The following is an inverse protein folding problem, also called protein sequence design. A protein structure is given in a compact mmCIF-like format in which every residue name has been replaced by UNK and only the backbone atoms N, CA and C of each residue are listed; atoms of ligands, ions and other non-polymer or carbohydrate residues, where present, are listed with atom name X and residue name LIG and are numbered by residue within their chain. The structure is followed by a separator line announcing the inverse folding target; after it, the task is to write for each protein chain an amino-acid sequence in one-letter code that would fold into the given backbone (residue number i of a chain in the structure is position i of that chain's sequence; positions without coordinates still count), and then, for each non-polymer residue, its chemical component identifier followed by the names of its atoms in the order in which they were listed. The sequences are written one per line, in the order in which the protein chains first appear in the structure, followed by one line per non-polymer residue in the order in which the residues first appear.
data_IF_278701422191
#
_entry.id   IF_278701422191
#
_cell.length_a   1.000
_cell.length_b   1.000
_cell.length_c   1.000
_cell.angle_alpha   90.00
_cell.angle_beta   90.00
_cell.angle_gamma   90.00
#
_symmetry.space_group_name_H-M   'P 1'
#
loop_
_entity.id
_entity.type
_entity.pdbx_description
1 polymer ?
#
# COMPACT_ATOMS: atom_id res chain seq x y z
N UNK A 1 7.47 24.99 2.56
CA UNK A 1 8.26 24.07 1.79
C UNK A 1 10.07 23.92 2.09
N UNK A 2 9.76 22.30 2.38
CA UNK A 2 11.18 22.30 2.52
C UNK A 2 12.19 22.42 1.66
N UNK A 3 13.30 22.64 1.78
CA UNK A 3 14.59 22.72 1.07
C UNK A 3 15.11 21.57 0.04
N UNK A 4 15.56 21.65 -0.80
CA UNK A 4 16.05 20.18 -1.32
C UNK A 4 17.06 19.88 -0.84
N UNK A 5 17.99 20.25 0.01
CA UNK A 5 18.81 19.53 0.92
C UNK A 5 18.14 18.58 2.18
N UNK A 6 16.95 19.48 2.37
CA UNK A 6 16.09 18.97 4.05
C UNK A 6 15.45 17.51 3.33
N UNK A 7 14.91 17.99 1.76
CA UNK A 7 14.55 16.61 1.37
C UNK A 7 15.32 15.15 0.93
N UNK A 8 16.12 15.48 0.49
CA UNK A 8 17.56 14.49 0.40
C UNK A 8 17.64 13.69 1.39
N UNK A 9 18.16 14.62 2.44
CA UNK A 9 18.81 14.26 4.21
C UNK A 9 17.71 13.46 4.80
N UNK A 10 16.48 13.52 4.93
CA UNK A 10 15.52 12.92 5.29
C UNK A 10 15.09 11.36 4.58
N UNK A 11 14.90 11.60 3.52
CA UNK A 11 14.83 10.48 2.52
C UNK A 11 16.08 9.42 2.84
N UNK A 12 17.53 9.99 2.94
CA UNK A 12 18.22 9.13 3.01
C UNK A 12 18.02 8.43 4.44
N UNK A 13 17.55 9.26 5.91
CA UNK A 13 17.36 8.57 6.83
C UNK A 13 16.47 7.70 7.21
N UNK A 14 15.38 7.46 5.98
CA UNK A 14 14.32 6.89 5.73
C UNK A 14 15.04 5.50 5.11
N UNK A 15 16.09 5.47 4.31
CA UNK A 15 16.53 4.64 3.42
C UNK A 15 17.12 3.57 4.68
N UNK A 16 17.87 4.62 5.71
CA UNK A 16 18.74 4.09 6.54
C UNK A 16 18.25 3.45 7.80
N UNK A 17 16.67 3.82 8.56
CA UNK A 17 15.74 3.25 9.23
C UNK A 17 15.25 2.02 8.77
N UNK A 18 15.16 1.55 7.33
CA UNK A 18 14.60 0.77 7.05
C UNK A 18 15.67 -0.41 6.77
N UNK A 19 16.99 -0.37 6.16
CA UNK A 19 18.28 -1.16 6.07
C UNK A 19 18.80 -1.21 8.04
N UNK A 20 18.59 -0.79 8.63
CA UNK A 20 18.92 -0.43 10.18
C UNK A 20 17.90 -1.28 10.92
N UNK A 21 16.69 -0.98 10.98
CA UNK A 21 15.33 -1.93 11.49
C UNK A 21 14.78 -0.92 12.54
N UNK A 22 15.65 0.59 12.50
CA UNK A 22 15.40 1.65 13.50
C UNK A 22 14.59 2.30 13.24
N UNK A 23 13.29 2.60 14.02
CA UNK A 23 12.46 3.85 13.45
C UNK A 23 12.86 5.01 13.90
N UNK A 24 12.59 5.92 12.82
CA UNK A 24 13.21 7.77 13.44
C UNK A 24 12.14 8.39 14.25
N UNK A 25 12.28 9.15 14.96
CA UNK A 25 11.10 10.11 15.45
C UNK A 25 10.23 10.48 14.52
N UNK A 26 8.95 11.06 14.38
CA UNK A 26 8.17 11.51 13.60
C UNK A 26 9.35 13.35 12.78
N UNK A 27 8.78 13.35 11.26
CA UNK A 27 9.32 14.15 10.61
C UNK A 27 9.06 15.68 11.07
N UNK A 28 7.59 15.57 11.22
CA UNK A 28 6.81 16.72 11.77
C UNK A 28 6.95 17.18 13.45
N UNK A 29 7.76 16.52 14.27
CA UNK A 29 8.33 16.71 15.25
C UNK A 29 9.60 17.64 14.83
N UNK A 30 10.52 17.53 14.06
CA UNK A 30 11.57 18.45 13.78
C UNK A 30 10.83 19.54 12.40
N UNK A 31 9.77 19.40 11.65
CA UNK A 31 9.58 20.23 10.11
C UNK A 31 7.92 19.98 10.77
N UNK A 32 7.60 21.12 11.44
CA UNK A 32 6.03 21.28 12.04
C UNK A 32 5.32 21.75 10.90
N UNK A 33 6.15 22.91 9.71
CA UNK A 33 5.51 23.22 8.77
C UNK A 33 5.63 21.91 7.64
N UNK A 34 5.95 21.39 7.95
CA UNK A 34 6.09 20.68 6.25
C UNK A 34 4.40 20.32 5.99
N UNK A 35 4.56 19.90 4.73
CA UNK A 35 3.08 20.25 4.10
C UNK A 35 3.49 18.74 3.49
N UNK A 36 1.74 18.33 2.39
CA UNK A 36 1.91 16.75 1.57
C UNK A 36 2.58 17.22 0.72
N UNK A 37 3.05 18.24 0.34
CA UNK A 37 3.66 18.23 -0.96
C UNK A 37 5.61 17.90 -0.82
N UNK A 38 5.56 18.46 0.13
CA UNK A 38 7.13 17.83 1.01
C UNK A 38 7.30 16.37 1.29
N UNK A 39 6.08 16.15 1.59
CA UNK A 39 5.68 14.37 2.07
C UNK A 39 6.03 13.48 0.88
N UNK A 40 5.43 14.30 -0.46
CA UNK A 40 5.77 13.47 -1.44
C UNK A 40 6.83 13.71 -2.26
N UNK A 41 7.26 14.54 -2.11
CA UNK A 41 9.02 14.99 -2.55
C UNK A 41 10.25 14.35 -1.75
N UNK A 42 9.94 13.95 -0.57
CA UNK A 42 10.44 13.16 0.60
C UNK A 42 10.60 11.76 -0.21
N UNK A 43 9.18 11.08 -0.34
CA UNK A 43 8.92 9.74 -0.55
C UNK A 43 9.13 9.41 -2.39
N UNK A 44 9.49 10.64 -3.24
CA UNK A 44 10.20 10.66 -4.64
C UNK A 44 11.91 10.31 -4.73
N UNK A 45 12.15 11.69 -3.22
CA UNK A 45 13.57 10.82 -3.53
C UNK A 45 13.48 9.48 -2.59
N UNK A 46 12.83 8.66 -2.08
CA UNK A 46 13.15 7.70 -1.13
C UNK A 46 13.43 6.98 -2.61
N UNK A 47 12.48 7.00 -3.44
CA UNK A 47 12.41 5.83 -4.46
C UNK A 47 13.52 6.39 -5.85
N UNK A 48 13.90 6.83 -5.68
CA UNK A 48 14.98 7.55 -6.49
C UNK A 48 16.16 6.93 -5.66
N UNK A 49 16.44 7.00 -4.59
CA UNK A 49 17.53 6.12 -3.85
C UNK A 49 17.30 4.49 -4.12
N UNK A 50 16.18 3.65 -4.47
CA UNK A 50 15.92 2.74 -3.83
C UNK A 50 15.90 2.37 -5.81
N UNK A 51 15.63 2.92 -6.89
CA UNK A 51 16.26 2.48 -8.26
C UNK A 51 17.77 2.72 -8.06
N UNK A 52 18.58 3.86 -7.85
CA UNK A 52 19.47 3.74 -8.12
C UNK A 52 20.53 2.54 -7.38
N UNK A 53 20.08 1.93 -6.08
CA UNK A 53 20.69 0.57 -5.62
C UNK A 53 20.07 -0.61 -6.35
N UNK A 54 19.31 -0.08 -8.11
CA UNK A 54 19.50 -1.43 -8.25
C UNK A 54 17.94 -1.75 -8.14
N UNK A 55 16.92 -1.33 -7.46
CA UNK A 55 15.25 -1.50 -6.84
C UNK A 55 14.76 -1.75 -8.42
N UNK A 56 13.85 -2.75 -8.75
CA UNK A 56 12.44 -2.37 -9.78
C UNK A 56 11.65 -1.85 -9.14
N UNK A 57 11.21 -0.86 -9.64
CA UNK A 57 9.37 -0.42 -9.00
C UNK A 57 8.78 -1.30 -9.72
N UNK A 58 7.32 -1.91 -9.56
CA UNK A 58 6.81 -2.85 -10.11
C UNK A 58 5.06 -2.34 -9.51
N UNK A 59 5.39 -1.89 -9.07
CA UNK A 59 3.96 -1.06 -8.88
C UNK A 59 3.29 0.24 -7.59
N UNK A 60 2.52 0.23 -7.25
CA UNK A 60 2.08 1.31 -6.31
C UNK A 60 0.63 0.62 -5.24
N UNK A 61 0.45 0.87 -4.34
CA UNK A 61 0.06 0.74 -2.96
C UNK A 61 -0.88 1.82 -2.96
N UNK A 62 -2.55 1.68 -2.75
CA UNK A 62 -2.98 2.87 -2.22
C UNK A 62 -3.45 2.88 -0.92
N UNK A 63 -3.44 3.95 0.29
CA UNK A 63 -4.03 4.12 1.36
C UNK A 63 -4.73 5.19 1.67
N UNK A 64 -5.63 4.66 3.09
CA UNK A 64 -6.80 5.83 3.19
C UNK A 64 -8.03 5.75 2.59
N UNK A 65 -8.41 4.55 1.95
CA UNK A 65 -9.20 4.36 1.46
C UNK A 65 -10.69 4.52 1.84
N UNK A 66 -10.86 4.10 3.18
CA UNK A 66 -11.75 3.74 4.00
C UNK A 66 -12.36 5.28 4.53
N UNK A 67 -13.57 5.54 4.08
CA UNK A 67 -14.51 6.97 4.99
C UNK A 67 -13.81 6.80 6.36
N UNK A 68 -13.95 5.43 6.64
CA UNK A 68 -14.40 6.04 8.32
C UNK A 68 -12.18 5.99 8.92
N UNK A 69 -11.59 5.81 8.09
CA UNK A 69 -10.41 6.08 8.69
C UNK A 69 -9.86 7.78 8.28
N UNK A 70 -10.28 8.30 6.86
CA UNK A 70 -10.24 9.20 6.45
C UNK A 70 -10.98 10.46 7.55
N UNK A 71 -12.19 9.85 8.40
CA UNK A 71 -12.90 10.54 9.15
C UNK A 71 -12.01 10.91 10.70
N UNK A 72 -11.63 9.51 10.86
CA UNK A 72 -10.97 9.23 12.16
C UNK A 72 -9.34 9.78 12.30
N UNK A 73 -9.31 10.27 11.03
CA UNK A 73 -7.63 10.61 10.78
C UNK A 73 -7.83 12.07 10.58
N UNK A 74 -9.06 12.74 10.53
CA UNK A 74 -8.54 14.02 9.91
C UNK A 74 -8.25 14.56 8.02
N UNK A 75 -8.45 12.96 7.28
CA UNK A 75 -7.83 13.05 6.41
C UNK A 75 -8.99 13.22 5.28
N UNK A 76 -8.76 13.87 3.92
CA UNK A 76 -9.76 13.80 2.97
C UNK A 76 -9.39 13.33 1.66
N UNK A 77 -8.51 12.71 1.86
CA UNK A 77 -8.34 12.08 0.45
C UNK A 77 -7.10 10.63 0.49
N UNK A 78 -6.63 10.03 -0.30
CA UNK A 78 -6.28 8.71 -0.23
C UNK A 78 -4.48 9.15 -0.07
N UNK A 79 -3.77 7.99 -0.16
CA UNK A 79 -2.48 8.54 0.05
C UNK A 79 -2.06 7.37 -0.83
N UNK A 80 -0.96 7.16 -1.64
CA UNK A 80 0.03 6.53 -2.03
C UNK A 80 1.29 5.66 -1.89
N UNK A 81 1.53 4.70 -2.25
CA UNK A 81 3.47 4.38 -2.07
C UNK A 81 3.72 3.69 -3.29
N UNK A 82 5.26 3.48 -3.35
CA UNK A 82 5.79 2.35 -4.34
C UNK A 82 6.00 1.28 -4.02
N UNK A 83 5.68 0.23 -4.54
CA UNK A 83 5.80 -0.91 -4.43
C UNK A 83 7.43 -1.80 -5.25
N UNK A 84 7.97 -2.02 -4.84
CA UNK A 84 9.39 -2.54 -5.38
C UNK A 84 8.94 -4.36 -5.54
N UNK A 85 10.27 -4.70 -6.57
CA UNK A 85 10.07 -6.61 -6.54
C UNK A 85 10.79 -7.13 -5.75
N UNK A 86 11.33 -6.81 -4.91
CA UNK A 86 11.81 -7.52 -3.23
C UNK A 86 10.84 -6.96 -1.89
N UNK A 87 9.72 -6.77 -2.25
CA UNK A 87 8.82 -6.48 -1.37
C UNK A 87 7.38 -7.25 -1.60
N UNK A 88 7.36 -8.43 -2.78
CA UNK A 88 6.36 -9.10 -3.51
C UNK A 88 6.73 -10.65 -2.63
N UNK A 89 5.73 -11.33 -1.89
CA UNK A 89 6.03 -12.24 -1.70
C UNK A 89 4.71 -13.27 -2.15
N UNK A 90 4.67 -14.80 -2.75
CA UNK A 90 3.70 -15.50 -2.71
C UNK A 90 3.17 -16.12 -1.98
N UNK A 91 1.37 -16.73 -2.08
CA UNK A 91 1.11 -17.72 -1.32
C UNK A 91 2.14 -18.73 -0.90
N UNK A 92 1.70 -19.22 0.53
CA UNK A 92 2.63 -19.82 1.03
C UNK A 92 3.95 -19.62 1.88
N UNK A 93 4.31 -18.71 1.84
CA UNK A 93 5.40 -18.05 2.18
C UNK A 93 5.51 -17.87 3.36
N UNK A 94 7.06 -18.13 3.70
CA UNK A 94 7.22 -18.22 5.36
C UNK A 94 8.22 -16.60 4.85
N UNK A 95 7.98 -15.60 6.32
CA UNK A 95 8.62 -14.19 6.01
C UNK A 95 8.99 -14.34 7.45
N UNK A 96 10.27 -13.48 7.35
CA UNK A 96 11.25 -12.76 8.78
C UNK A 96 10.53 -11.98 8.94
N UNK A 97 9.78 -12.05 10.28
CA UNK A 97 9.25 -10.67 11.30
C UNK A 97 10.33 -9.95 11.41
N UNK A 98 11.45 -10.37 11.27
CA UNK A 98 12.68 -9.31 11.88
C UNK A 98 13.17 -8.37 10.74
N UNK A 99 12.95 -8.78 9.27
CA UNK A 99 13.12 -7.75 8.32
C UNK A 99 12.03 -6.47 8.48
N UNK A 100 11.16 -6.32 9.17
CA UNK A 100 9.99 -5.77 9.38
C UNK A 100 10.16 -4.48 10.76
N UNK A 101 9.31 -3.33 10.24
CA UNK A 101 8.97 -3.00 11.93
C UNK A 101 7.39 -2.29 12.38
N UNK A 102 7.02 -2.65 13.18
CA UNK A 102 5.45 -2.65 13.83
C UNK A 102 4.54 -3.48 12.83
N UNK A 103 4.69 -5.03 12.70
CA UNK A 103 4.44 -5.51 11.39
C UNK A 103 2.62 -5.58 12.06
N UNK A 104 2.09 -4.88 10.87
CA UNK A 104 0.45 -5.27 10.18
C UNK A 104 -0.06 -5.34 9.37
N UNK A 105 -0.94 -6.50 8.68
CA UNK A 105 -1.82 -6.68 7.70
C UNK A 105 -3.16 -6.34 7.32
N UNK A 106 -2.88 -5.66 6.00
CA UNK A 106 -4.48 -5.89 5.80
C UNK A 106 -5.06 -6.60 4.71
N UNK A 107 -5.99 -6.68 4.39
CA UNK A 107 -6.59 -7.34 3.33
C UNK A 107 -7.10 -6.75 1.89
N UNK A 108 -6.64 -6.63 1.06
CA UNK A 108 -6.50 -6.12 -0.15
C UNK A 108 -6.93 -6.58 -1.06
N UNK A 109 -7.29 -6.50 -2.85
CA UNK A 109 -6.89 -7.05 -3.74
C UNK A 109 -6.11 -5.77 -5.20
N UNK A 110 -5.37 -6.64 -5.17
CA UNK A 110 -4.25 -6.09 -6.28
C UNK A 110 -4.94 -6.19 -7.68
N UNK A 111 -4.58 -5.01 -8.44
CA UNK A 111 -4.99 -5.00 -9.95
C UNK A 111 -4.07 -4.88 -10.55
N UNK A 112 -3.59 -6.05 -11.89
CA UNK A 112 -2.47 -6.00 -12.42
C UNK A 112 -2.85 -5.18 -13.95
N UNK A 113 -1.94 -4.39 -14.76
CA UNK A 113 -2.53 -3.04 -15.56
C UNK A 113 -2.15 -4.25 -17.11
N UNK A 114 -2.67 -4.22 -17.98
CA UNK A 114 -2.26 -5.10 -19.11
C UNK A 114 -1.82 -3.48 -19.81
N UNK A 115 -2.44 -2.52 -19.98
CA UNK A 115 -2.45 -1.09 -20.40
C UNK A 115 -1.66 0.19 -19.72
N UNK A 116 -1.38 1.06 -20.23
CA UNK A 116 -0.97 2.10 -19.29
C UNK A 116 -2.47 3.13 -18.94
N UNK A 117 -2.30 3.48 -18.06
CA UNK A 117 -3.34 4.19 -17.28
C UNK A 117 -3.04 5.31 -16.78
N UNK A 118 -3.49 6.72 -17.41
CA UNK A 118 -3.37 7.93 -17.38
C UNK A 118 -4.88 8.96 -16.59
N UNK A 119 -4.45 9.91 -16.22
CA UNK A 119 -5.39 10.80 -16.22
C UNK A 119 -5.11 11.94 -17.13
N UNK A 120 -6.08 13.08 -17.41
CA UNK A 120 -7.18 13.61 -16.11
C UNK A 120 -8.57 12.48 -16.05
N UNK A 121 -9.15 12.70 -15.52
CA UNK A 121 -10.33 12.21 -15.89
C UNK A 121 -10.43 10.46 -15.98
N UNK A 122 -9.78 9.64 -15.07
CA UNK A 122 -9.84 8.26 -15.40
C UNK A 122 -10.82 8.10 -14.64
N UNK A 123 -11.89 7.22 -15.14
CA UNK A 123 -12.91 6.34 -14.56
C UNK A 123 -12.56 4.81 -13.75
N UNK A 124 -13.68 4.62 -13.02
CA UNK A 124 -13.39 2.95 -12.95
C UNK A 124 -13.65 2.14 -14.68
N UNK A 125 -14.03 2.52 -15.34
CA UNK A 125 -14.41 2.36 -16.68
C UNK A 125 -13.30 1.57 -16.97
N UNK A 126 -12.42 3.56 -16.98
CA UNK A 126 -10.82 3.30 -17.49
C UNK A 126 -9.86 2.08 -17.01
N UNK A 127 -10.25 1.62 -15.60
CA UNK A 127 -9.21 1.09 -15.08
C UNK A 127 -9.72 -0.44 -15.14
N UNK A 128 -11.35 -0.88 -15.55
CA UNK A 128 -11.41 -2.10 -15.81
C UNK A 128 -11.02 -2.43 -16.98
N UNK A 129 -11.13 -1.54 -17.84
CA UNK A 129 -10.36 -1.72 -19.00
C UNK A 129 -8.76 -2.16 -19.47
N UNK A 130 -8.26 -1.08 -18.53
CA UNK A 130 -6.44 -1.25 -18.66
C UNK A 130 -6.56 -2.23 -17.67
N UNK A 131 -7.43 -3.09 -17.12
CA UNK A 131 -6.54 -4.33 -16.06
C UNK A 131 -6.66 -5.23 -16.75
N UNK A 132 -5.83 -6.26 -16.86
CA UNK A 132 -5.66 -7.79 -17.28
C UNK A 132 -6.47 -8.30 -16.02
N UNK A 133 -5.64 -8.21 -14.83
CA UNK A 133 -6.74 -9.86 -13.71
C UNK A 133 -6.82 -8.74 -12.34
N UNK A 134 -7.39 -9.60 -11.57
CA UNK A 134 -7.33 -9.05 -9.97
C UNK A 134 -7.68 -9.97 -9.52
N UNK A 135 -6.36 -10.26 -8.62
CA UNK A 135 -5.83 -10.97 -7.90
C UNK A 135 -6.23 -10.76 -5.74
N UNK A 136 -6.57 -11.17 -5.15
CA UNK A 136 -6.41 -11.40 -3.81
C UNK A 136 -5.08 -10.97 -3.30
N UNK A 137 -4.70 -10.13 -2.22
CA UNK A 137 -3.72 -9.48 -1.93
C UNK A 137 -3.44 -9.31 -0.14
N UNK A 138 -2.66 -9.58 0.47
CA UNK A 138 -2.18 -8.88 1.77
C UNK A 138 -1.52 -8.04 1.43
N UNK A 139 -1.27 -6.53 2.03
CA UNK A 139 -0.45 -5.78 2.52
C UNK A 139 0.07 -5.89 3.59
N UNK A 140 1.38 -5.69 4.06
CA UNK A 140 2.33 -6.28 5.08
C UNK A 140 2.72 -4.50 5.48
N UNK A 141 2.07 -4.27 6.28
CA UNK A 141 2.70 -2.45 6.89
C UNK A 141 4.18 -2.91 7.31
N UNK A 142 4.34 -1.49 7.61
CA UNK A 142 6.14 -2.01 8.16
C UNK A 142 6.59 -0.48 8.05
N UNK A 143 6.53 0.39 9.35
CA UNK A 143 7.07 1.80 9.64
C UNK A 143 8.27 1.90 10.01
N UNK A 144 9.04 3.06 9.22
CA UNK A 144 10.27 3.49 9.34
C UNK A 144 10.25 4.59 10.25
N UNK A 145 9.15 4.88 10.57
CA UNK A 145 8.49 6.34 11.34
C UNK A 145 7.96 6.26 12.96
N UNK A 146 8.73 6.45 13.90
CA UNK A 146 7.61 6.09 15.31
C UNK A 146 5.88 6.38 15.09
N UNK A 147 5.24 5.63 15.67
CA UNK A 147 3.71 5.64 15.19
C UNK A 147 2.91 6.61 16.24
N UNK A 148 3.58 7.07 16.95
CA UNK A 148 2.67 7.95 18.20
C UNK A 148 2.86 8.95 17.40
N UNK A 149 1.56 9.64 17.97
CA UNK A 149 1.34 11.34 17.18
C UNK A 149 1.82 11.36 15.25
N UNK A 150 1.63 10.44 15.02
CA UNK A 150 1.94 10.18 13.61
C UNK A 150 1.12 10.65 12.64
N UNK A 151 1.30 12.15 11.54
CA UNK A 151 0.12 12.80 10.45
C UNK A 151 0.69 12.13 9.51
N UNK A 152 -0.64 12.53 8.45
CA UNK A 152 -0.38 12.05 7.40
C UNK A 152 0.99 12.32 6.63
N UNK A 153 1.51 13.61 6.79
CA UNK A 153 2.84 14.01 6.43
C UNK A 153 3.71 13.09 6.01
N UNK A 154 3.98 12.89 7.98
CA UNK A 154 4.96 11.29 8.25
C UNK A 154 4.39 10.30 7.51
N UNK A 155 3.54 9.50 7.54
CA UNK A 155 2.84 8.50 6.38
C UNK A 155 3.19 8.83 4.99
N UNK A 156 2.98 9.70 4.23
CA UNK A 156 3.33 9.42 3.02
C UNK A 156 4.57 9.92 2.80
N UNK A 157 5.80 10.44 3.67
CA UNK A 157 7.07 10.52 3.24
C UNK A 157 7.51 9.28 3.57
N UNK A 158 6.78 8.30 5.02
CA UNK A 158 7.42 6.44 4.96
C UNK A 158 6.78 5.93 3.78
N UNK A 159 6.67 6.45 2.50
CA UNK A 159 6.14 5.45 1.58
C UNK A 159 4.71 4.79 1.84
N UNK A 160 3.51 5.74 2.44
CA UNK A 160 2.59 5.12 3.41
C UNK A 160 2.66 4.13 4.02
N UNK A 161 4.04 3.86 4.59
CA UNK A 161 3.76 2.67 5.75
C UNK A 161 4.26 1.44 4.66
N UNK A 162 4.52 1.69 3.73
CA UNK A 162 4.58 0.35 2.82
C UNK A 162 5.47 -0.51 3.45
N UNK A 163 5.79 -1.79 3.97
CA UNK A 163 6.76 -2.96 3.92
C UNK A 163 6.89 -4.03 2.86
N UNK A 164 5.98 -4.40 2.47
CA UNK A 164 5.25 -5.46 1.47
C UNK A 164 4.08 -5.66 0.88
N UNK A 165 3.67 -6.81 0.04
CA UNK A 165 2.69 -7.96 0.11
C UNK A 165 2.56 -8.88 -0.56
N UNK A 166 1.95 -9.53 -0.04
CA UNK A 166 1.57 -11.11 -0.78
C UNK A 166 0.44 -11.63 -1.47
N UNK A 167 0.65 -11.99 -2.38
CA UNK A 167 -0.56 -12.06 -3.34
C UNK A 167 -0.76 -13.73 -3.48
N UNK A 168 -1.52 -14.40 -4.21
CA UNK A 168 -2.49 -15.61 -4.21
C UNK A 168 -3.90 -15.73 -4.67
N UNK A 169 -4.60 -16.85 -4.32
CA UNK A 169 -5.86 -17.08 -4.28
C UNK A 169 -5.54 -17.49 -5.98
N UNK A 170 -6.96 -16.98 -6.42
CA UNK A 170 -7.33 -17.28 -7.98
C UNK A 170 -7.35 -15.71 -8.78
N UNK A 171 -6.46 -15.34 -9.39
CA UNK A 171 -7.01 -14.53 -10.76
C UNK A 171 -8.07 -14.17 -11.44
N UNK A 172 -8.90 -13.52 -11.36
CA UNK A 172 -9.94 -13.19 -12.11
C UNK A 172 -9.99 -12.03 -13.07
N UNK A 173 -10.82 -11.82 -14.38
CA UNK A 173 -10.86 -10.68 -15.35
C UNK A 173 -11.77 -9.79 -14.34
N UNK A 174 -11.61 -8.72 -14.25
CA UNK A 174 -12.18 -7.44 -13.87
C UNK A 174 -13.92 -7.34 -13.86
N UNK A 175 -14.56 -7.89 -14.99
CA UNK A 175 -15.55 -8.27 -15.10
C UNK A 175 -16.01 -9.43 -14.73
N UNK A 176 -15.39 -10.36 -14.88
CA UNK A 176 -15.76 -12.13 -14.06
C UNK A 176 -16.82 -12.11 -12.71
N UNK A 177 -16.74 -10.96 -11.90
CA UNK A 177 -16.95 -10.66 -10.49
C UNK A 177 -17.56 -9.84 -10.39
N UNK A 178 -18.47 -9.62 -9.33
CA UNK A 178 -18.82 -8.22 -8.56
C UNK A 178 -17.76 -8.08 -7.48
N UNK A 179 -17.00 -6.83 -7.81
CA UNK A 179 -15.50 -6.76 -7.30
C UNK A 179 -16.00 -5.72 -6.67
N UNK A 180 -17.15 -5.14 -6.14
CA UNK A 180 -17.37 -4.15 -4.61
C UNK A 180 -18.22 -5.40 -3.88
N UNK A 181 -18.16 -6.52 -4.12
CA UNK A 181 -19.08 -7.82 -3.28
C UNK A 181 -18.10 -8.52 -2.80
N UNK A 182 -16.77 -8.76 -3.57
CA UNK A 182 -15.86 -9.07 -2.58
C UNK A 182 -15.43 -9.22 -1.47
N UNK A 183 -15.71 -10.10 -0.79
CA UNK A 183 -15.28 -9.97 1.00
C UNK A 183 -14.30 -11.04 1.44
N UNK A 184 -13.63 -10.82 2.65
CA UNK A 184 -12.50 -11.53 3.10
C UNK A 184 -12.70 -12.05 4.71
N UNK A 185 -12.56 -13.01 5.28
CA UNK A 185 -11.95 -13.50 6.29
C UNK A 185 -10.73 -13.13 6.88
N UNK A 186 -9.96 -12.37 7.68
CA UNK A 186 -8.79 -12.47 8.30
C UNK A 186 -8.45 -12.94 9.29
N UNK A 187 -7.83 -14.12 9.54
CA UNK A 187 -7.38 -14.76 10.48
C UNK A 187 -6.07 -14.44 10.69
N UNK A 188 -5.72 -15.00 12.27
CA UNK A 188 -4.61 -14.96 12.94
C UNK A 188 -4.42 -16.04 13.60
N UNK A 189 -3.67 -17.14 13.02
CA UNK A 189 -3.47 -18.53 13.76
C UNK A 189 -4.73 -19.10 13.41
N UNK A 190 -5.64 -19.59 14.25
CA UNK A 190 -6.84 -20.08 14.20
C UNK A 190 -8.12 -19.18 14.34
N UNK A 191 -8.62 -18.22 14.57
CA UNK A 191 -9.03 -17.32 15.14
C UNK A 191 -9.47 -15.92 13.92
N UNK A 192 -10.61 -15.84 13.41
CA UNK A 192 -10.84 -14.45 12.65
C UNK A 192 -10.61 -13.15 13.61
N UNK A 193 -9.91 -12.34 12.84
CA UNK A 193 -9.88 -11.59 13.51
C UNK A 193 -10.72 -9.97 13.04
N UNK A 194 -10.62 -10.08 11.73
CA UNK A 194 -11.40 -9.38 11.01
C UNK A 194 -12.34 -9.69 10.10
N UNK A 195 -13.29 -8.92 9.16
CA UNK A 195 -13.60 -9.65 8.34
C UNK A 195 -14.35 -8.07 7.31
N UNK A 196 -14.46 -8.08 6.22
CA UNK A 196 -14.63 -6.80 5.43
C UNK A 196 -15.34 -7.14 3.72
N UNK A 197 -15.39 -6.30 3.59
CA UNK A 197 -16.20 -6.04 1.57
C UNK A 197 -15.06 -5.02 0.73
N UNK A 198 -15.05 -5.27 -0.48
CA UNK A 198 -14.47 -4.18 -1.06
C UNK A 198 -15.09 -2.95 -1.24
N UNK A 199 -16.25 -2.89 -1.36
CA UNK A 199 -17.40 -1.49 -1.25
C UNK A 199 -16.52 -0.87 0.09
N UNK A 200 -15.56 -1.46 0.56
CA UNK A 200 -15.40 -0.23 1.79
C UNK A 200 -14.26 0.79 1.05
N UNK A 201 -13.62 0.58 0.24
CA UNK A 201 -12.45 1.31 -1.01
C UNK A 201 -13.40 1.98 -1.57
N UNK A 202 -13.47 3.20 -1.38
CA UNK A 202 -14.23 4.15 -1.77
C UNK A 202 -15.49 4.17 -2.78
N UNK A 203 -15.96 2.97 -2.26
CA UNK A 203 -17.43 2.61 -2.41
C UNK A 203 -17.48 1.04 -3.75
N UNK A 204 -15.85 1.27 -4.45
CA UNK A 204 -15.49 0.16 -5.69
C UNK A 204 -13.79 0.61 -5.56
N UNK A 205 -13.40 -0.75 -5.34
CA UNK A 205 -12.19 -0.82 -5.24
C UNK A 205 -11.16 -0.06 -6.61
N UNK A 206 -11.70 -0.18 -7.47
CA UNK A 206 -11.04 0.19 -8.69
C UNK A 206 -11.37 1.60 -8.53
N UNK A 207 -12.06 2.38 -8.05
CA UNK A 207 -12.19 3.89 -7.99
C UNK A 207 -10.89 4.06 -6.97
N UNK A 208 -10.58 3.37 -6.30
CA UNK A 208 -8.79 3.88 -5.98
C UNK A 208 -7.78 4.05 -6.82
N UNK A 209 -7.91 2.90 -7.34
CA UNK A 209 -7.20 2.98 -9.14
C UNK A 209 -7.49 4.34 -10.11
N UNK A 210 -8.57 4.33 -9.91
CA UNK A 210 -8.43 5.71 -10.76
C UNK A 210 -8.11 7.00 -10.08
N UNK A 211 -8.19 7.07 -8.58
CA UNK A 211 -8.46 7.97 -8.24
C UNK A 211 -6.75 8.10 -8.08
N UNK A 212 -5.44 7.26 -8.02
CA UNK A 212 -4.12 7.47 -8.10
C UNK A 212 -3.84 7.74 -9.74
N UNK A 213 -4.51 7.08 -10.52
CA UNK A 213 -4.26 8.03 -12.03
C UNK A 213 -4.11 9.28 -12.11
N UNK A 214 -5.56 9.61 -11.59
CA UNK A 214 -5.56 10.81 -11.99
C UNK A 214 -4.46 12.16 -10.72
N UNK A 215 -4.20 11.51 -9.51
CA UNK A 215 -3.07 12.23 -9.02
C UNK A 215 -1.90 11.90 -9.18
N UNK A 216 -1.46 11.06 -9.53
CA UNK A 216 -0.39 10.96 -10.96
C UNK A 216 -0.05 11.95 -11.92
N UNK A 217 -1.10 11.86 -12.70
CA UNK A 217 -1.25 12.58 -13.86
C UNK A 217 -1.14 14.33 -13.55
N UNK A 218 -1.34 14.75 -12.37
CA UNK A 218 -0.74 16.27 -11.77
C UNK A 218 0.45 16.40 -11.57
N UNK A 219 1.00 15.26 -11.28
CA UNK A 219 2.81 15.13 -11.17
C UNK A 219 3.15 15.03 -12.72
N UNK A 220 2.83 14.56 -13.12
CA UNK A 220 3.43 14.26 -15.04
C UNK A 220 3.53 12.67 -14.82
N UNK A 221 3.06 12.31 -14.13
CA UNK A 221 3.22 10.32 -13.87
C UNK A 221 1.89 9.55 -14.97
N UNK A 222 2.10 8.50 -14.71
CA UNK A 222 0.95 7.76 -15.16
C UNK A 222 1.30 6.32 -14.60
N UNK A 223 0.42 5.13 -14.50
CA UNK A 223 0.02 4.13 -14.24
C UNK A 223 0.61 3.07 -15.69
N UNK A 224 2.31 2.54 -15.71
CA UNK A 224 2.00 1.72 -16.28
C UNK A 224 1.95 0.26 -17.01
N UNK A 225 1.52 -0.32 -17.85
CA UNK A 225 1.05 -1.96 -18.04
C UNK A 225 1.95 -2.73 -17.66
N UNK A 226 1.60 -3.76 -16.66
CA UNK A 226 2.63 -4.45 -16.15
C UNK A 226 2.66 -3.84 -14.84
N UNK A 227 2.06 -2.73 -14.24
CA UNK A 227 2.62 -2.54 -12.66
C UNK A 227 1.19 -3.36 -12.04
N UNK A 228 1.23 -3.77 -10.72
CA UNK A 228 0.72 -4.19 -9.47
C UNK A 228 0.37 -3.25 -8.92
N UNK A 229 -0.98 -2.97 -8.68
CA UNK A 229 -1.88 -1.60 -7.67
C UNK A 229 -2.34 -2.21 -6.73
N UNK A 230 -2.18 -1.88 -5.29
CA UNK A 230 -2.69 -2.39 -4.42
C UNK A 230 -4.12 -1.00 -4.20
N UNK A 231 -5.34 -1.36 -4.11
CA UNK A 231 -6.55 -1.08 -4.20
C UNK A 231 -6.94 -0.26 -3.36
N UNK A 232 -6.26 -0.95 -1.91
CA UNK A 232 -7.02 0.20 -0.35
C UNK A 232 -7.53 -1.38 0.22
N UNK A 233 -7.44 -1.16 1.32
CA UNK A 233 -7.83 -2.10 2.47
C UNK A 233 -8.93 -1.94 2.54
N UNK A 234 -9.74 -3.34 2.88
CA UNK A 234 -11.09 -3.13 3.38
C UNK A 234 -11.34 -4.12 4.86
N UNK A 235 -9.73 -4.35 5.45
CA UNK A 235 -10.11 -4.34 6.87
C UNK A 235 -9.39 -3.39 7.57
N UNK A 236 -9.28 -3.84 8.90
CA UNK A 236 -8.39 -3.02 9.89
C UNK A 236 -7.25 -3.37 9.92
N UNK A 237 -5.78 -2.46 9.92
CA UNK A 237 -4.68 -3.59 10.42
C UNK A 237 -4.39 -3.95 11.56
N UNK A 238 -4.47 -5.73 11.00
CA UNK A 238 -4.03 -6.51 12.05
C UNK A 238 -2.99 -6.67 12.83
N UNK A 239 -2.36 -6.81 13.88
CA UNK A 239 -0.84 -6.85 14.58
C UNK A 239 -0.43 -8.31 14.34
N UNK A 240 0.55 -8.66 13.74
CA UNK A 240 1.31 -9.63 13.65
C UNK A 240 2.67 -9.94 14.62
N UNK A 241 2.71 -10.72 14.84
CA UNK A 241 4.30 -11.49 16.10
C UNK A 241 4.62 -12.59 15.19
N UNK A 242 6.18 -12.68 15.79
CA UNK A 242 6.78 -14.07 15.11
C UNK A 242 6.27 -15.37 16.03
N UNK A 243 5.94 -15.84 14.77
CA UNK A 243 5.20 -17.31 14.80
C UNK A 243 4.05 -17.37 14.51
N UNK A 244 3.39 -15.95 14.01
CA UNK A 244 1.78 -15.88 13.38
C UNK A 244 1.57 -16.49 12.21
N UNK A 245 0.90 -16.79 11.79
CA UNK A 245 -0.03 -17.31 10.67
C UNK A 245 -0.94 -17.06 10.43
N UNK A 246 -1.14 -15.78 9.21
CA UNK A 246 -2.22 -15.38 8.72
C UNK A 246 -2.64 -16.31 7.55
N UNK A 247 -3.83 -15.97 7.63
CA UNK A 247 -4.58 -16.42 6.59
C UNK A 247 -5.48 -15.40 6.34
N UNK A 248 -6.20 -15.11 5.23
CA UNK A 248 -6.75 -14.19 3.97
C UNK A 248 -7.79 -15.36 3.51
N UNK A 249 -9.32 -15.43 3.78
CA UNK A 249 -10.06 -16.26 2.54
C UNK A 249 -11.09 -15.01 2.04
N UNK A 250 -10.88 -15.28 0.68
CA UNK A 250 -11.51 -14.24 -0.24
C UNK A 250 -12.88 -15.34 -0.98
N UNK A 251 -13.23 -16.30 0.00
CA UNK A 251 -14.50 -17.16 -0.95
C UNK A 251 -14.04 -17.85 -2.20
N UNK A 252 -14.62 -17.42 -3.23
CA UNK A 252 -14.80 -17.70 -4.61
C UNK A 252 -12.92 -17.37 -5.32
N UNK A 253 -12.67 -16.44 -5.00
CA UNK A 253 -11.41 -15.83 -5.34
C UNK A 253 -10.18 -16.64 -4.60
N UNK A 254 -10.22 -17.76 -3.89
CA UNK A 254 -9.55 -18.71 -2.93
C UNK A 254 -8.75 -17.65 -1.42
N UNK A 255 -7.74 -18.38 -1.63
CA UNK A 255 -7.10 -18.02 -0.34
C UNK A 255 -5.63 -17.72 0.11
N UNK A 256 -5.00 -16.29 0.89
CA UNK A 256 -3.84 -16.44 1.27
C UNK A 256 -3.54 -17.04 2.63
N UNK A 257 -2.60 -17.81 2.49
CA UNK A 257 -2.04 -17.70 3.70
C UNK A 257 0.01 -17.67 3.61
N UNK A 258 0.39 -16.64 4.94
CA UNK A 258 2.00 -16.83 4.84
C UNK A 258 2.18 -16.88 6.22
N UNK A 259 3.58 -16.78 6.88
CA UNK A 259 3.81 -17.50 8.12
C UNK A 259 4.65 -16.14 8.60
N UNK A 260 5.02 -15.53 9.54
CA UNK A 260 5.64 -14.77 10.07
C UNK A 260 6.81 -16.01 10.93
N UNK A 261 8.35 -16.00 10.94
CA UNK A 261 8.74 -16.49 11.47
C UNK A 261 10.06 -15.47 12.82
#
# INVERSE_FOLDING_TARGET
MLSQQQLEDIAKQLHEAENSRTMIPRLTATYPDMTVEDSYAVQGKWVERKVADGKRLLGRKIGLTSKVMQEATGITEPDYGAIFEDQIFENGSVIEHAQFSNVRIEVELAFVLKEDLSGPNATIFDVLRATEYVVPALEILSSRIEMEGRTIVDTISDNAALGAMVYGGNPVAPDAVDLRWVSALLYRNESIEDTGVAAAVLNHPAMGVAWLANKLHAHGESLKAGEIILAGSFTKPMWVHPGDTVHADYGELGAITCRFQ
#
